data_IF_672753194277
#
_entry.id   IF_672753194277
#
_cell.length_a   1.000
_cell.length_b   1.000
_cell.length_c   1.000
_cell.angle_alpha   90.00
_cell.angle_beta   90.00
_cell.angle_gamma   90.00
#
_symmetry.space_group_name_H-M   'P 1'
#
loop_
_entity.id
_entity.type
_entity.pdbx_description
1 polymer ?
#
# COMPACT_ATOMS: atom_id res chain seq x y z
N UNK A 1 6.84 24.27 -6.62
CA UNK A 1 7.51 23.93 -5.42
C UNK A 1 8.14 24.34 -4.53
N UNK A 2 9.16 25.38 -5.29
CA UNK A 2 9.47 26.39 -4.58
C UNK A 2 8.68 27.43 -4.55
N UNK A 3 7.87 28.14 -5.34
CA UNK A 3 6.75 29.38 -5.45
C UNK A 3 5.72 29.23 -4.06
N UNK A 4 5.39 27.77 -3.56
CA UNK A 4 4.87 27.84 -2.48
C UNK A 4 5.62 28.04 -1.10
N UNK A 5 6.91 27.68 -0.74
CA UNK A 5 7.82 28.21 0.20
C UNK A 5 8.24 29.66 0.11
N UNK A 6 7.67 30.53 -0.57
CA UNK A 6 7.86 31.86 -0.93
C UNK A 6 6.40 32.82 -0.11
N UNK A 7 5.23 31.86 -0.02
CA UNK A 7 4.36 32.49 0.31
C UNK A 7 3.69 32.55 1.58
N UNK A 8 3.41 33.84 2.37
CA UNK A 8 3.53 33.18 3.64
C UNK A 8 2.47 32.00 4.41
N UNK A 9 1.65 31.84 3.38
CA UNK A 9 0.45 30.28 4.07
C UNK A 9 0.74 29.54 3.67
N UNK A 10 1.60 29.08 2.51
CA UNK A 10 2.23 27.89 2.21
C UNK A 10 3.65 27.81 2.82
N UNK A 11 4.16 28.21 3.70
CA UNK A 11 5.61 28.51 4.72
C UNK A 11 4.69 27.77 5.75
N UNK A 12 3.32 28.50 6.59
CA UNK A 12 2.57 28.20 7.91
C UNK A 12 2.06 26.80 7.59
N UNK A 13 1.47 26.59 6.32
CA UNK A 13 1.19 25.04 6.15
C UNK A 13 2.17 24.06 6.11
N UNK A 14 3.62 24.03 5.75
CA UNK A 14 4.89 23.63 5.43
C UNK A 14 5.08 23.42 7.04
N UNK A 15 5.02 24.35 7.98
CA UNK A 15 5.73 24.36 9.24
C UNK A 15 4.70 23.37 10.16
N UNK A 16 3.62 23.46 9.72
CA UNK A 16 2.94 22.69 10.44
C UNK A 16 2.82 21.49 10.47
N UNK A 17 3.29 21.12 8.89
CA UNK A 17 3.06 19.82 8.61
C UNK A 17 4.48 19.22 8.64
N UNK A 18 5.85 19.48 8.91
CA UNK A 18 7.43 19.04 8.80
C UNK A 18 7.07 18.99 11.10
N UNK A 19 6.39 19.75 11.78
CA UNK A 19 6.01 19.71 13.31
C UNK A 19 5.24 18.68 13.70
N UNK A 20 3.96 17.98 13.34
CA UNK A 20 2.90 17.22 13.16
C UNK A 20 3.08 15.93 12.26
N UNK A 21 3.83 15.75 11.47
CA UNK A 21 4.14 14.62 10.46
C UNK A 21 2.65 14.44 9.78
N UNK A 22 1.62 14.92 9.29
CA UNK A 22 0.57 14.32 8.70
C UNK A 22 1.00 14.16 7.36
N UNK A 23 0.58 12.88 6.72
CA UNK A 23 1.37 11.57 5.73
C UNK A 23 -0.11 12.26 4.49
N UNK A 24 -0.60 12.54 4.48
CA UNK A 24 -2.00 12.31 3.45
C UNK A 24 -2.16 13.73 2.32
N UNK A 25 -2.22 13.25 1.39
CA UNK A 25 -1.61 14.01 -0.02
C UNK A 25 -3.34 14.83 -0.20
N UNK A 26 -4.41 14.25 0.01
CA UNK A 26 -5.63 14.51 -0.23
C UNK A 26 -5.72 16.12 0.58
N UNK A 27 -5.33 15.75 1.78
CA UNK A 27 -5.21 16.91 2.89
C UNK A 27 -4.47 18.21 2.42
N UNK A 28 -3.16 18.23 1.46
CA UNK A 28 -2.73 19.12 1.23
C UNK A 28 -3.30 20.15 -0.32
N UNK A 29 -3.68 18.90 -0.84
CA UNK A 29 -4.49 19.44 -2.39
C UNK A 29 -5.55 20.15 -2.02
N UNK A 30 -6.28 19.77 -1.03
CA UNK A 30 -7.90 21.12 -0.34
C UNK A 30 -7.10 22.10 0.13
N UNK A 31 -6.30 21.43 0.99
CA UNK A 31 -5.61 22.91 1.34
C UNK A 31 -5.10 24.01 0.64
N UNK A 32 -5.07 23.71 -0.27
CA UNK A 32 -4.48 24.83 -1.53
C UNK A 32 -5.24 25.09 -2.54
N UNK A 33 -6.64 24.48 -2.65
CA UNK A 33 -7.62 25.12 -3.45
C UNK A 33 -8.34 26.34 -2.97
N UNK A 34 -7.45 26.90 -1.65
CA UNK A 34 -8.05 28.29 -1.08
C UNK A 34 -6.85 29.53 -1.16
N UNK A 35 -6.27 28.77 -2.21
CA UNK A 35 -4.94 29.72 -2.74
C UNK A 35 -5.37 31.55 -3.16
N UNK A 36 -6.47 31.38 -3.42
CA UNK A 36 -6.90 32.81 -3.59
C UNK A 36 -7.36 33.23 -2.53
N UNK A 37 -7.91 32.80 -1.33
CA UNK A 37 -8.04 33.16 0.26
C UNK A 37 -7.02 33.33 0.60
N UNK A 38 -5.61 32.72 0.65
CA UNK A 38 -4.64 33.36 1.45
C UNK A 38 -3.89 34.32 1.28
N UNK A 39 -4.24 35.50 0.49
CA UNK A 39 -3.66 37.07 0.45
C UNK A 39 -5.59 37.44 1.07
N UNK A 40 -6.45 36.36 1.74
CA UNK A 40 -7.60 36.87 2.27
C UNK A 40 -7.37 36.41 3.97
N UNK A 41 -6.46 36.16 3.97
CA UNK A 41 -5.65 35.41 5.42
C UNK A 41 -5.49 36.93 6.59
N UNK A 42 -5.59 38.24 5.68
CA UNK A 42 -5.44 38.63 6.93
C UNK A 42 -6.66 39.43 7.57
N UNK A 43 -7.52 38.87 7.26
CA UNK A 43 -9.06 39.25 8.04
C UNK A 43 -10.11 37.69 7.88
N UNK A 44 -10.17 37.27 8.88
CA UNK A 44 -11.42 36.09 9.42
C UNK A 44 -12.42 35.54 8.28
N UNK A 45 -12.40 34.92 8.27
CA UNK A 45 -13.82 33.72 7.59
C UNK A 45 -13.26 32.57 6.96
N UNK A 46 -12.07 31.95 7.14
CA UNK A 46 -11.93 30.73 5.87
C UNK A 46 -12.32 29.47 6.83
N UNK A 47 -13.39 28.42 6.74
CA UNK A 47 -13.60 27.65 7.44
C UNK A 47 -12.65 26.07 7.28
N UNK A 48 -12.01 26.14 8.22
CA UNK A 48 -10.55 24.52 8.20
C UNK A 48 -11.15 23.47 8.58
N UNK A 49 -12.71 23.46 9.48
CA UNK A 49 -12.75 22.57 10.03
C UNK A 49 -13.03 21.01 9.26
N UNK A 50 -13.58 21.27 8.19
CA UNK A 50 -13.75 20.06 6.99
C UNK A 50 -12.44 19.66 6.84
N UNK A 51 -11.32 20.31 6.74
CA UNK A 51 -9.99 19.60 6.29
C UNK A 51 -9.10 19.36 7.19
N UNK A 52 -8.68 19.89 8.43
CA UNK A 52 -7.99 19.59 9.39
C UNK A 52 -8.57 20.17 10.93
N UNK A 53 -7.68 18.86 12.22
CA UNK A 53 -8.21 19.21 13.04
C UNK A 53 -8.41 20.64 13.27
N UNK A 54 -9.29 21.02 14.44
CA UNK A 54 -9.39 22.31 14.93
C UNK A 54 -8.03 22.53 15.52
N UNK A 55 -7.38 22.25 15.99
CA UNK A 55 -6.07 22.14 16.89
C UNK A 55 -4.66 22.52 15.65
N UNK A 56 -4.88 21.83 14.32
CA UNK A 56 -4.17 22.49 13.76
C UNK A 56 -4.20 23.52 12.74
N UNK A 57 -5.76 23.74 12.30
CA UNK A 57 -6.41 25.05 12.11
C UNK A 57 -5.91 26.09 12.68
N UNK A 58 -6.19 26.11 14.49
CA UNK A 58 -5.73 27.38 15.01
C UNK A 58 -4.41 27.54 14.88
N UNK A 59 -3.11 26.76 14.83
CA UNK A 59 -2.15 26.90 14.56
C UNK A 59 -1.53 27.21 13.41
N UNK A 60 -2.16 26.83 12.15
CA UNK A 60 -2.12 27.74 10.38
C UNK A 60 -2.47 28.83 10.91
N UNK A 61 -3.29 29.57 11.30
CA UNK A 61 -4.22 30.75 11.22
C UNK A 61 -3.09 31.82 12.58
N UNK A 62 -1.90 31.56 13.58
CA UNK A 62 -1.00 31.66 14.34
C UNK A 62 0.12 31.64 13.46
N UNK A 63 0.50 30.95 12.54
CA UNK A 63 1.24 31.00 11.63
C UNK A 63 1.21 32.30 10.43
N UNK A 64 0.26 31.86 10.46
CA UNK A 64 -0.12 32.95 9.26
C UNK A 64 0.02 34.42 9.21
N UNK A 65 -0.65 34.70 10.68
CA UNK A 65 -0.36 36.51 11.34
C UNK A 65 1.13 36.58 11.25
N UNK A 66 2.41 35.91 12.11
CA UNK A 66 3.67 35.82 11.98
C UNK A 66 4.57 35.87 10.92
N UNK A 67 3.67 35.24 9.84
CA UNK A 67 4.35 34.82 8.57
C UNK A 67 5.54 36.24 7.65
N UNK A 68 6.47 35.84 7.27
CA UNK A 68 7.32 36.68 6.88
C UNK A 68 7.76 36.78 5.22
N UNK A 69 6.42 36.39 4.54
CA UNK A 69 6.16 35.82 3.37
C UNK A 69 6.19 36.61 2.71
N UNK A 70 6.39 36.47 1.13
CA UNK A 70 5.92 37.89 -0.24
C UNK A 70 4.42 37.45 -0.45
N UNK A 71 3.77 38.53 -1.21
CA UNK A 71 2.41 38.71 -1.75
C UNK A 71 2.75 37.77 -2.78
N UNK A 72 1.79 36.97 -3.30
CA UNK A 72 1.79 36.30 -4.91
C UNK A 72 0.68 37.20 -5.61
N UNK A 73 1.46 37.32 -6.72
CA UNK A 73 0.81 37.86 -8.20
C UNK A 73 -0.11 37.17 -8.84
N UNK A 74 -2.11 37.66 -9.32
CA UNK A 74 -3.05 37.00 -9.12
C UNK A 74 -2.66 35.67 -10.58
N UNK A 75 -2.24 36.30 -10.98
CA UNK A 75 -1.39 35.64 -12.20
C UNK A 75 -0.86 33.86 -11.82
N UNK A 76 0.06 33.77 -10.69
CA UNK A 76 0.31 32.59 -9.83
C UNK A 76 -0.24 31.88 -8.63
N UNK A 77 -1.56 32.30 -8.52
CA UNK A 77 -2.44 32.15 -8.01
C UNK A 77 -3.07 31.13 -8.73
N UNK A 78 -3.77 31.90 -10.10
CA UNK A 78 -4.22 30.84 -11.11
C UNK A 78 -3.51 29.64 -11.16
N UNK A 79 -2.14 29.68 -11.66
CA UNK A 79 -1.50 28.55 -11.48
C UNK A 79 -1.28 27.84 -10.94
N UNK A 80 -1.49 28.05 -9.15
CA UNK A 80 -1.33 27.13 -7.77
C UNK A 80 -3.06 26.54 -8.24
N UNK A 81 -3.77 27.41 -8.12
CA UNK A 81 -4.98 26.33 -8.04
C UNK A 81 -5.31 25.38 -9.15
N UNK A 82 -4.73 25.63 -10.61
CA UNK A 82 -4.81 24.68 -11.48
C UNK A 82 -4.27 23.68 -11.41
N UNK A 83 -3.14 23.56 -10.64
CA UNK A 83 -1.98 22.78 -10.18
C UNK A 83 -2.66 21.61 -9.68
N UNK A 84 -3.61 22.31 -8.29
CA UNK A 84 -4.37 22.01 -7.31
C UNK A 84 -5.34 21.25 -7.81
N UNK A 85 -5.85 21.26 -8.62
CA UNK A 85 -7.43 20.70 -9.37
C UNK A 85 -6.95 19.65 -9.84
N UNK A 86 -5.57 19.51 -10.72
CA UNK A 86 -4.94 18.65 -11.32
C UNK A 86 -4.83 17.39 -10.40
N UNK A 87 -3.90 17.82 -9.32
CA UNK A 87 -3.79 17.03 -8.09
C UNK A 87 -4.85 16.24 -7.42
N UNK A 88 -5.87 17.39 -7.74
CA UNK A 88 -7.38 16.91 -7.05
C UNK A 88 -7.79 15.63 -7.77
N UNK A 89 -7.35 15.89 -9.41
CA UNK A 89 -8.29 14.73 -10.06
C UNK A 89 -7.26 13.68 -10.30
N UNK A 90 -5.95 13.89 -9.88
CA UNK A 90 -5.30 12.35 -9.92
C UNK A 90 -5.56 11.71 -9.21
N UNK A 91 -6.19 12.38 -7.45
CA UNK A 91 -6.31 11.54 -6.76
C UNK A 91 -7.40 10.78 -6.82
N UNK A 92 -8.61 11.59 -7.07
CA UNK A 92 -9.74 10.70 -7.79
C UNK A 92 -9.87 9.78 -8.54
N UNK A 93 -8.73 9.75 -9.33
CA UNK A 93 -8.71 8.95 -10.66
C UNK A 93 -7.71 7.80 -9.98
N UNK A 94 -6.87 8.05 -9.32
CA UNK A 94 -6.19 6.69 -8.27
C UNK A 94 -7.51 6.00 -7.85
N UNK A 95 -8.30 6.45 -6.97
CA UNK A 95 -9.11 5.67 -6.16
C UNK A 95 -10.08 5.11 -7.50
N UNK A 96 -10.60 5.43 -8.56
CA UNK A 96 -11.64 5.29 -9.19
C UNK A 96 -10.48 3.60 -9.56
N UNK A 97 -9.13 3.61 -10.29
CA UNK A 97 -8.54 2.90 -10.57
C UNK A 97 -7.98 1.59 -9.67
N UNK A 98 -8.37 1.89 -7.87
CA UNK A 98 -8.10 1.49 -6.82
C UNK A 98 -9.06 0.33 -6.94
N UNK A 99 -10.65 0.91 -7.08
CA UNK A 99 -11.82 0.22 -6.77
C UNK A 99 -12.22 -0.81 -8.11
N UNK A 100 -11.54 -0.41 -9.68
CA UNK A 100 -11.39 -0.82 -10.82
C UNK A 100 -10.89 -2.62 -10.44
N UNK A 101 -9.10 -2.10 -9.83
CA UNK A 101 -8.40 -3.39 -9.56
C UNK A 101 -9.08 -3.89 -8.74
N UNK A 102 -9.82 -4.03 -7.51
CA UNK A 102 -10.17 -4.63 -6.53
C UNK A 102 -11.53 -6.05 -7.35
N UNK A 103 -12.59 -4.99 -8.22
CA UNK A 103 -13.14 -5.80 -8.78
C UNK A 103 -12.41 -6.58 -10.22
N UNK A 104 -11.78 -6.17 -11.09
CA UNK A 104 -11.05 -6.84 -11.56
C UNK A 104 -10.14 -7.81 -11.05
N UNK A 105 -9.69 -8.16 -9.99
CA UNK A 105 -9.11 -9.43 -9.44
C UNK A 105 -9.71 -10.34 -8.75
N UNK A 106 -10.59 -9.94 -8.29
CA UNK A 106 -11.51 -10.66 -7.60
C UNK A 106 -12.24 -11.75 -8.55
N UNK A 107 -12.47 -11.00 -10.11
CA UNK A 107 -12.77 -11.01 -11.24
C UNK A 107 -12.34 -12.75 -12.27
N UNK A 108 -10.58 -12.08 -12.01
CA UNK A 108 -9.85 -12.72 -12.63
C UNK A 108 -9.10 -13.81 -11.78
N UNK A 109 -8.66 -13.59 -10.79
CA UNK A 109 -8.42 -15.01 -9.51
C UNK A 109 -8.71 -14.64 -8.22
N UNK A 110 -10.05 -15.44 -8.16
CA UNK A 110 -10.78 -15.27 -6.78
C UNK A 110 -10.10 -16.20 -5.46
N UNK A 111 -9.35 -17.29 -6.24
CA UNK A 111 -8.92 -17.92 -4.86
C UNK A 111 -7.40 -17.18 -4.29
N UNK A 112 -6.46 -16.95 -5.03
CA UNK A 112 -5.19 -16.04 -5.32
C UNK A 112 -5.78 -14.94 -4.30
N UNK A 113 -7.08 -13.78 -4.71
CA UNK A 113 -7.54 -12.84 -3.76
C UNK A 113 -7.96 -12.95 -2.59
N UNK A 114 -8.48 -14.11 -2.50
CA UNK A 114 -9.51 -14.47 -0.94
C UNK A 114 -7.73 -14.60 0.18
N UNK A 115 -6.95 -15.10 -0.42
CA UNK A 115 -5.57 -15.82 0.08
C UNK A 115 -4.42 -14.62 0.28
N UNK A 116 -4.27 -13.77 -0.43
CA UNK A 116 -3.51 -12.57 -0.29
C UNK A 116 -3.44 -11.26 -0.34
N UNK A 117 -5.12 -11.21 -0.69
CA UNK A 117 -5.56 -9.99 -1.03
C UNK A 117 -5.35 -8.90 -2.20
N UNK A 118 -6.44 -8.42 -2.63
CA UNK A 118 -6.22 -7.82 -4.03
C UNK A 118 -5.22 -7.12 -4.64
N UNK A 119 -4.43 -6.16 -3.77
CA UNK A 119 -3.07 -4.98 -4.44
C UNK A 119 -1.54 -6.14 -3.78
N UNK A 120 -2.03 -7.31 -3.14
CA UNK A 120 -0.47 -8.05 -3.37
C UNK A 120 -0.93 -9.20 -4.43
N UNK A 121 -1.99 -9.57 -4.64
CA UNK A 121 -2.26 -10.46 -5.78
C UNK A 121 -1.93 -9.73 -7.39
N UNK A 122 -2.60 -8.43 -7.28
CA UNK A 122 -2.08 -7.80 -8.63
C UNK A 122 -0.86 -7.43 -9.02
N UNK A 123 0.38 -7.06 -7.61
CA UNK A 123 1.85 -7.14 -7.80
C UNK A 123 2.33 -8.48 -8.21
N UNK A 124 1.69 -9.72 -7.51
CA UNK A 124 2.63 -11.08 -8.12
C UNK A 124 2.32 -11.18 -9.09
N UNK A 125 1.19 -11.14 -9.87
CA UNK A 125 0.78 -10.89 -11.49
C UNK A 125 1.45 -9.85 -12.10
N UNK A 126 1.54 -9.12 -12.05
CA UNK A 126 2.67 -7.83 -12.52
C UNK A 126 3.82 -8.17 -12.60
N UNK A 127 4.94 -8.33 -11.32
CA UNK A 127 6.08 -9.15 -11.49
C UNK A 127 5.92 -10.54 -12.43
N UNK A 128 5.63 -11.76 -12.41
CA UNK A 128 5.38 -12.31 -13.30
C UNK A 128 4.79 -12.10 -14.83
N UNK A 129 3.95 -11.06 -15.15
CA UNK A 129 4.23 -10.66 -16.20
C UNK A 129 2.43 -11.70 -16.78
N UNK A 130 1.90 -12.29 -16.32
CA UNK A 130 0.43 -12.71 -16.58
C UNK A 130 0.18 -13.94 -15.80
N UNK A 131 -1.41 -14.29 -15.80
CA UNK A 131 -1.24 -14.60 -14.16
C UNK A 131 -1.08 -16.32 -14.42
N UNK A 132 -0.62 -16.90 -16.14
CA UNK A 132 -0.76 -18.19 -16.37
C UNK A 132 0.79 -18.41 -15.86
N UNK A 133 2.01 -17.58 -16.45
CA UNK A 133 3.44 -17.48 -16.01
C UNK A 133 3.44 -17.54 -14.22
N UNK A 134 2.27 -16.90 -13.38
CA UNK A 134 2.45 -17.18 -12.15
C UNK A 134 2.00 -18.78 -12.12
N UNK A 135 1.30 -19.14 -12.36
CA UNK A 135 0.82 -20.65 -12.24
C UNK A 135 1.88 -21.31 -12.59
N UNK A 136 2.66 -21.38 -13.51
CA UNK A 136 3.80 -21.69 -13.85
C UNK A 136 4.70 -21.65 -13.23
N UNK A 137 5.43 -20.77 -11.82
CA UNK A 137 6.20 -20.52 -11.05
C UNK A 137 6.01 -21.80 -9.46
N UNK A 138 7.47 -22.49 -9.82
CA UNK A 138 7.05 -23.21 -8.18
C UNK A 138 6.72 -22.38 -7.15
N UNK A 139 6.63 -22.83 -5.94
CA UNK A 139 6.36 -22.20 -4.44
C UNK A 139 7.02 -21.44 -3.97
N UNK A 140 8.36 -22.03 -4.06
CA UNK A 140 9.90 -21.91 -3.81
C UNK A 140 10.12 -19.95 -4.68
N UNK A 141 9.56 -20.20 -6.07
CA UNK A 141 10.04 -18.81 -6.63
C UNK A 141 9.04 -17.87 -6.13
N UNK A 142 7.92 -18.06 -5.91
CA UNK A 142 6.69 -17.50 -5.46
C UNK A 142 6.95 -16.63 -4.24
N UNK A 143 7.29 -17.63 -3.33
CA UNK A 143 8.20 -16.97 -1.71
C UNK A 143 9.11 -15.68 -2.16
N UNK A 144 9.98 -15.66 -2.99
CA UNK A 144 10.96 -14.78 -3.08
C UNK A 144 10.92 -13.89 -4.11
N UNK A 145 9.26 -13.67 -4.61
CA UNK A 145 9.05 -13.45 -6.29
C UNK A 145 9.70 -11.59 -5.34
N UNK A 146 10.26 -10.97 -6.78
CA UNK A 146 9.84 -9.43 -5.94
C UNK A 146 11.83 -9.16 -5.44
N UNK A 147 12.06 -10.01 -4.70
CA UNK A 147 13.94 -10.27 -4.00
C UNK A 147 14.83 -10.89 -4.93
N UNK A 148 14.61 -10.69 -6.19
CA UNK A 148 15.48 -11.37 -7.12
C UNK A 148 17.16 -10.77 -6.90
N UNK A 149 16.95 -9.54 -7.04
CA UNK A 149 18.20 -8.82 -7.07
C UNK A 149 19.05 -9.01 -5.61
N UNK A 150 18.18 -9.25 -4.32
CA UNK A 150 18.93 -9.44 -3.43
C UNK A 150 19.18 -11.36 -3.67
N UNK A 151 18.46 -11.90 -4.17
CA UNK A 151 19.09 -13.39 -3.65
C UNK A 151 20.37 -13.71 -5.01
N UNK A 152 19.95 -13.40 -5.92
CA UNK A 152 21.09 -13.52 -6.96
C UNK A 152 22.61 -12.58 -6.53
N UNK A 153 22.41 -11.63 -6.02
CA UNK A 153 23.58 -11.03 -5.44
C UNK A 153 23.90 -12.12 -4.02
N UNK A 154 23.29 -12.61 -2.94
CA UNK A 154 23.78 -13.88 -2.17
C UNK A 154 24.23 -14.87 -2.50
N UNK A 155 23.53 -15.59 -4.22
CA UNK A 155 24.21 -16.94 -4.62
C UNK A 155 25.58 -16.13 -4.71
N UNK A 156 25.68 -15.32 -5.79
CA UNK A 156 26.76 -15.06 -6.04
C UNK A 156 28.27 -14.71 -5.25
N UNK A 157 27.63 -14.47 -4.03
CA UNK A 157 28.91 -13.97 -3.31
C UNK A 157 28.64 -15.25 -1.62
N UNK A 158 27.98 -16.12 -1.98
CA UNK A 158 27.65 -17.08 -0.68
C UNK A 158 27.32 -17.13 0.33
N UNK A 159 26.48 -15.82 0.26
CA UNK A 159 25.88 -15.00 1.52
C UNK A 159 24.16 -15.93 1.59
N UNK A 160 23.64 -15.47 2.94
CA UNK A 160 22.33 -15.84 3.14
C UNK A 160 21.28 -15.20 2.02
N UNK A 161 20.57 -16.65 1.28
CA UNK A 161 19.41 -15.87 0.72
C UNK A 161 18.33 -15.12 1.26
N UNK A 162 17.22 -14.14 0.80
CA UNK A 162 16.07 -13.49 1.00
C UNK A 162 15.52 -14.76 1.51
N UNK A 163 14.47 -14.35 2.50
CA UNK A 163 13.56 -15.87 3.00
C UNK A 163 12.56 -15.02 2.56
N UNK A 164 11.64 -13.97 1.97
CA UNK A 164 10.36 -13.41 1.90
C UNK A 164 10.49 -12.38 0.64
N UNK A 165 9.55 -12.27 -0.35
CA UNK A 165 10.08 -11.11 -1.41
C UNK A 165 8.87 -10.48 -1.16
N UNK A 166 7.67 -10.31 -2.29
CA UNK A 166 6.73 -9.21 -2.02
C UNK A 166 5.83 -10.01 -0.77
N UNK A 167 5.57 -11.35 -0.78
CA UNK A 167 4.88 -11.64 0.61
C UNK A 167 4.97 -11.29 1.61
N UNK A 168 5.68 -10.43 2.09
CA UNK A 168 6.41 -10.32 3.17
C UNK A 168 5.67 -8.85 3.69
N UNK A 169 4.80 -8.21 2.93
CA UNK A 169 3.53 -7.24 2.70
C UNK A 169 1.96 -8.70 2.84
N UNK A 170 1.98 -9.76 3.21
CA UNK A 170 0.49 -9.98 3.02
C UNK A 170 0.51 -9.98 5.07
N UNK A 171 -0.73 -9.65 5.13
CA UNK A 171 -1.45 -9.90 6.65
C UNK A 171 -1.00 -10.76 7.59
N UNK A 172 -1.03 -12.66 7.05
CA UNK A 172 -0.49 -13.14 7.68
C UNK A 172 0.65 -13.48 8.21
N UNK A 173 1.68 -12.67 7.25
CA UNK A 173 3.15 -12.55 7.50
C UNK A 173 3.84 -12.09 8.68
N UNK A 174 3.16 -10.48 8.25
CA UNK A 174 3.40 -9.08 8.58
C UNK A 174 2.71 -9.27 10.42
N UNK A 175 1.72 -10.50 10.75
CA UNK A 175 1.05 -10.77 12.11
C UNK A 175 1.54 -11.45 12.93
N UNK A 176 2.46 -12.36 12.23
CA UNK A 176 3.31 -13.35 12.78
C UNK A 176 4.51 -12.79 13.08
N UNK A 177 4.91 -13.75 14.61
CA UNK A 177 6.11 -12.87 14.97
C UNK A 177 7.89 -13.19 14.29
N UNK A 178 8.51 -12.12 14.04
CA UNK A 178 10.00 -12.98 13.50
C UNK A 178 10.39 -13.87 12.96
N UNK A 179 9.80 -15.04 14.09
CA UNK A 179 11.13 -16.23 14.21
C UNK A 179 9.96 -16.94 13.56
N UNK A 180 8.96 -16.90 13.00
CA UNK A 180 7.81 -17.50 12.36
C UNK A 180 7.59 -16.79 10.95
N UNK A 181 7.95 -15.95 10.27
CA UNK A 181 7.51 -15.52 9.08
C UNK A 181 8.16 -16.11 7.92
N UNK A 182 9.43 -16.73 8.28
CA UNK A 182 9.91 -17.38 6.95
C UNK A 182 9.23 -18.26 6.68
N UNK A 183 8.41 -19.16 7.93
CA UNK A 183 8.16 -20.54 8.32
C UNK A 183 6.25 -20.12 7.61
N UNK A 184 5.78 -18.99 7.69
CA UNK A 184 4.57 -18.55 7.29
C UNK A 184 4.29 -18.17 5.94
N UNK A 185 5.55 -17.42 5.34
CA UNK A 185 6.04 -16.92 4.13
C UNK A 185 5.87 -18.28 2.91
N UNK A 186 6.55 -19.13 3.68
CA UNK A 186 7.09 -20.18 2.67
C UNK A 186 5.45 -21.20 2.66
N UNK A 187 4.89 -21.23 3.92
CA UNK A 187 3.37 -22.05 3.40
C UNK A 187 2.50 -20.93 2.72
N UNK A 188 2.38 -20.16 2.86
CA UNK A 188 1.41 -19.29 2.32
C UNK A 188 2.12 -19.11 0.87
N UNK A 189 3.22 -19.00 0.17
CA UNK A 189 3.74 -19.38 -0.82
C UNK A 189 3.32 -20.90 -1.48
N UNK A 190 3.33 -21.33 -1.04
CA UNK A 190 2.98 -22.98 -1.31
C UNK A 190 1.54 -22.73 -1.94
N UNK A 191 0.64 -22.66 -0.85
CA UNK A 191 -1.06 -22.02 -0.91
C UNK A 191 -1.52 -21.22 -2.01
N UNK A 192 -0.30 -20.12 -2.24
CA UNK A 192 -0.49 -19.16 -3.52
C UNK A 192 -0.37 -19.11 -4.71
N UNK A 193 0.67 -20.12 -4.56
CA UNK A 193 1.07 -20.95 -6.16
C UNK A 193 -0.35 -22.25 -6.69
N UNK A 194 -0.63 -23.09 -5.77
CA UNK A 194 -1.58 -23.73 -6.10
C UNK A 194 -2.86 -23.41 -6.31
N UNK A 195 -3.31 -22.48 -5.94
CA UNK A 195 -4.40 -21.13 -5.67
C UNK A 195 -4.45 -20.34 -7.16
N UNK A 196 -2.76 -19.82 -7.58
CA UNK A 196 -2.68 -19.12 -8.43
C UNK A 196 -3.22 -20.41 -9.77
N UNK A 197 -2.79 -21.68 -9.78
CA UNK A 197 -2.83 -22.60 -10.93
C UNK A 197 -4.59 -23.05 -11.07
N UNK A 198 -4.93 -23.10 -9.94
CA UNK A 198 -6.75 -23.31 -10.00
C UNK A 198 -6.90 -22.23 -10.61
N UNK A 199 -6.85 -20.79 -10.14
CA UNK A 199 -7.41 -19.51 -10.91
C UNK A 199 -7.02 -19.83 -12.40
N UNK A 200 -5.92 -20.17 -12.79
CA UNK A 200 -5.44 -19.93 -14.11
C UNK A 200 -5.64 -20.35 -15.17
N UNK A 201 -5.58 -22.14 -14.70
CA UNK A 201 -5.76 -23.60 -15.58
C UNK A 201 -7.08 -24.32 -15.24
N UNK A 202 -8.17 -23.29 -14.13
CA UNK A 202 -9.85 -24.13 -14.14
C UNK A 202 -10.31 -24.11 -14.96
N UNK A 203 -11.14 -25.21 -15.17
CA UNK A 203 -12.21 -25.12 -15.65
C UNK A 203 -13.47 -24.75 -15.38
N UNK A 204 -14.57 -24.63 -16.48
CA UNK A 204 -15.89 -24.04 -15.65
C UNK A 204 -15.99 -24.81 -14.61
N UNK A 205 -16.55 -24.10 -13.54
CA UNK A 205 -17.01 -24.56 -12.51
C UNK A 205 -16.18 -25.11 -11.58
N UNK A 206 -14.77 -24.48 -11.43
CA UNK A 206 -14.13 -24.64 -10.15
C UNK A 206 -14.07 -24.17 -8.80
N UNK A 207 -13.75 -24.79 -7.82
CA UNK A 207 -14.08 -24.27 -6.29
C UNK A 207 -13.62 -22.64 -5.94
N UNK A 208 -14.01 -21.83 -6.13
CA UNK A 208 -13.39 -20.17 -5.51
C UNK A 208 -13.52 -20.16 -4.26
N UNK A 209 -13.90 -21.52 -3.53
CA UNK A 209 -13.90 -21.25 -1.91
C UNK A 209 -12.66 -21.78 -1.58
N UNK A 210 -11.34 -22.78 -2.51
CA UNK A 210 -10.26 -23.04 -2.17
C UNK A 210 -9.41 -22.15 -1.74
N UNK A 211 -9.01 -21.01 -1.65
CA UNK A 211 -8.52 -20.01 -1.39
C UNK A 211 -9.10 -19.32 0.52
N UNK A 212 -10.44 -19.47 0.32
CA UNK A 212 -10.88 -19.51 1.90
C UNK A 212 -10.60 -20.71 3.07
N UNK A 213 -10.90 -21.70 2.22
CA UNK A 213 -10.24 -22.85 2.92
C UNK A 213 -8.59 -22.70 3.83
N UNK A 214 -7.65 -22.61 2.38
CA UNK A 214 -6.50 -22.16 2.34
C UNK A 214 -5.84 -21.48 3.65
N UNK A 215 -6.66 -20.35 3.31
CA UNK A 215 -6.20 -18.90 4.58
C UNK A 215 -6.90 -19.28 5.79
N UNK A 216 -8.30 -20.14 6.05
CA UNK A 216 -8.57 -20.86 7.23
C UNK A 216 -7.03 -21.71 7.75
N UNK A 217 -6.72 -22.86 7.20
CA UNK A 217 -6.00 -23.20 7.17
C UNK A 217 -4.50 -22.72 7.77
N UNK A 218 -4.00 -21.62 6.90
CA UNK A 218 -3.13 -20.94 7.54
C UNK A 218 -2.76 -20.24 8.89
N UNK A 219 -4.28 -19.68 9.41
CA UNK A 219 -4.86 -18.82 10.17
C UNK A 219 -4.42 -20.34 11.50
N UNK A 220 -5.15 -21.01 11.42
CA UNK A 220 -4.92 -22.64 12.31
C UNK A 220 -3.80 -22.44 12.80
N UNK A 221 -2.86 -22.65 11.82
CA UNK A 221 -1.72 -23.54 11.45
C UNK A 221 -0.31 -22.27 12.07
N UNK A 222 -0.63 -20.90 12.01
CA UNK A 222 -0.19 -19.62 13.01
C UNK A 222 -0.19 -19.98 14.21
N UNK A 223 -1.61 -19.64 15.13
CA UNK A 223 -2.48 -19.94 16.07
C UNK A 223 -1.06 -21.31 16.64
N UNK A 224 -1.45 -22.20 16.19
CA UNK A 224 -0.47 -23.51 16.38
C UNK A 224 1.12 -23.27 16.83
N UNK A 225 1.64 -22.51 15.83
CA UNK A 225 2.99 -22.05 15.77
C UNK A 225 3.48 -21.04 16.74
N UNK A 226 2.00 -20.00 17.14
CA UNK A 226 2.35 -19.28 18.40
C UNK A 226 2.27 -19.79 19.42
N UNK A 227 1.08 -20.68 19.75
CA UNK A 227 0.89 -21.41 21.49
C UNK A 227 2.02 -22.69 21.55
N UNK A 228 3.20 -22.50 20.63
CA UNK A 228 4.38 -23.70 20.94
C UNK A 228 3.83 -25.48 20.68
N UNK A 229 2.77 -25.62 19.80
CA UNK A 229 1.78 -26.57 20.15
C UNK A 229 3.09 -28.15 18.86
N UNK A 230 3.69 -27.46 18.68
CA UNK A 230 3.79 -28.29 17.21
C UNK A 230 5.88 -28.18 17.49
N UNK A 231 6.36 -29.32 17.66
CA UNK A 231 7.24 -29.96 17.62
C UNK A 231 7.36 -30.19 16.24
N UNK A 232 9.25 -29.74 15.63
CA UNK A 232 9.45 -29.57 14.51
C UNK A 232 9.34 -30.30 13.72
N UNK A 233 9.05 -31.90 14.03
CA UNK A 233 9.47 -32.99 12.84
C UNK A 233 8.02 -34.00 12.33
N UNK A 234 6.92 -33.08 11.58
CA UNK A 234 5.90 -33.88 11.32
C UNK A 234 5.53 -33.22 9.60
N UNK A 235 6.27 -32.38 9.70
CA UNK A 235 6.38 -31.77 8.21
C UNK A 235 6.61 -32.16 6.64
N UNK A 236 7.04 -34.17 6.76
CA UNK A 236 7.60 -34.52 5.91
C UNK A 236 6.35 -35.45 5.09
N UNK A 237 5.76 -36.05 5.60
CA UNK A 237 5.01 -37.09 5.03
C UNK A 237 3.21 -37.16 5.06
N UNK A 238 2.99 -35.87 5.01
CA UNK A 238 1.74 -35.75 4.66
C UNK A 238 0.48 -35.24 3.48
N UNK A 239 1.63 -35.47 2.27
CA UNK A 239 1.54 -34.71 0.64
C UNK A 239 2.28 -35.70 -0.35
N UNK A 240 1.62 -37.26 0.23
CA UNK A 240 1.76 -37.93 -1.33
C UNK A 240 0.82 -38.23 -1.41
#
# INVERSE_FOLDING_TARGET
MLVLFETAAGYAVFKVHDEKGVREIEDLAKAFEDTATMNQLTNSSVDLSDLVPDEIASQIREASIVSLGTEVIDEDITMINELCDQVLEASASRTQLHDYLIKRMVAVAPNLTALVGELLGARLIARAGTLVNLAKHPASTVQILGAEKALFRALKTRHNTPKYGLLYHATLVTQSDNQFKGKMSRMLAAKASLSARLDALGEEGVDTEMGIRARAYLEKRLRQLEAGTVSSNYLTNAFI
#
